data_IF_148861930147
#
_entry.id   IF_148861930147
#
_cell.length_a   1.000
_cell.length_b   1.000
_cell.length_c   1.000
_cell.angle_alpha   90.00
_cell.angle_beta   90.00
_cell.angle_gamma   90.00
#
_symmetry.space_group_name_H-M   'P 1'
#
loop_
_entity.id
_entity.type
_entity.pdbx_description
1 polymer ?
#
# COMPACT_ATOMS: atom_id res chain seq x y z
N UNK A 1 -21.36 12.73 17.76
CA UNK A 1 -21.34 11.79 17.29
C UNK A 1 -20.87 11.15 15.69
N UNK A 2 -20.97 11.70 15.04
CA UNK A 2 -20.31 10.67 13.13
C UNK A 2 -18.87 10.35 13.86
N UNK A 3 -18.36 11.60 14.86
CA UNK A 3 -16.53 11.06 15.02
C UNK A 3 -16.58 9.61 15.85
N UNK A 4 -17.47 9.51 16.75
CA UNK A 4 -17.57 8.62 17.66
C UNK A 4 -17.96 7.39 16.79
N UNK A 5 -18.82 7.29 15.69
CA UNK A 5 -19.33 6.06 14.81
C UNK A 5 -17.90 5.92 14.46
N UNK A 6 -17.09 6.44 13.31
CA UNK A 6 -16.59 6.26 12.66
C UNK A 6 -14.97 6.13 13.64
N UNK A 7 -14.73 6.16 14.53
CA UNK A 7 -13.71 4.99 15.53
C UNK A 7 -13.62 4.51 15.86
N UNK A 8 -14.97 4.05 15.84
CA UNK A 8 -15.83 2.23 16.97
C UNK A 8 -16.10 1.60 15.39
N UNK A 9 -16.47 2.24 14.31
CA UNK A 9 -16.37 1.46 12.97
C UNK A 9 -15.07 0.80 12.39
N UNK A 10 -14.14 1.74 12.92
CA UNK A 10 -12.78 1.39 12.28
C UNK A 10 -11.88 0.37 13.59
N UNK A 11 -12.49 0.27 14.89
CA UNK A 11 -11.73 -0.67 15.80
C UNK A 11 -12.09 -2.21 15.24
N UNK A 12 -13.40 -2.09 14.48
CA UNK A 12 -13.77 -3.57 14.28
C UNK A 12 -13.06 -4.16 13.19
N UNK A 13 -12.30 -3.42 12.14
CA UNK A 13 -12.15 -3.92 10.84
C UNK A 13 -10.58 -4.41 11.10
N UNK A 14 -10.19 -5.38 10.07
CA UNK A 14 -8.86 -6.50 9.82
C UNK A 14 -8.78 -6.01 8.26
N UNK A 15 -7.68 -6.26 8.25
CA UNK A 15 -6.92 -5.91 6.74
C UNK A 15 -8.18 -6.10 5.71
N UNK A 16 -8.93 -6.39 5.56
CA UNK A 16 -9.81 -7.10 4.50
C UNK A 16 -10.55 -5.06 4.19
N UNK A 17 -10.15 -4.43 5.28
CA UNK A 17 -10.82 -3.21 5.33
C UNK A 17 -10.33 -2.01 4.50
N UNK A 18 -8.97 -2.24 4.50
CA UNK A 18 -8.35 -1.29 3.85
C UNK A 18 -8.56 -1.07 2.52
N UNK A 19 -8.67 -2.78 1.72
CA UNK A 19 -9.76 -2.55 0.22
C UNK A 19 -10.34 -2.38 0.49
N UNK A 20 -11.41 -2.11 1.46
CA UNK A 20 -13.01 -1.51 0.93
C UNK A 20 -13.14 0.07 1.23
N UNK A 21 -12.17 0.41 2.05
CA UNK A 21 -12.14 1.84 2.36
C UNK A 21 -11.55 2.36 1.22
N UNK A 22 -10.41 2.00 0.70
CA UNK A 22 -9.97 2.04 -0.52
C UNK A 22 -10.86 2.11 -2.20
N UNK A 23 -11.86 1.13 -1.97
CA UNK A 23 -12.39 1.46 -2.61
C UNK A 23 -14.08 2.47 -2.93
N UNK A 24 -14.28 2.98 -1.27
CA UNK A 24 -14.83 3.83 -1.26
C UNK A 24 -14.04 5.06 -1.57
N UNK A 25 -12.79 5.39 -0.88
CA UNK A 25 -12.33 6.46 -1.39
C UNK A 25 -10.62 5.95 -0.48
N UNK A 26 -9.55 6.40 -1.41
CA UNK A 26 -8.48 5.70 -1.11
C UNK A 26 -7.64 6.73 0.22
N UNK A 27 -8.92 8.00 0.43
CA UNK A 27 -7.60 8.97 1.47
C UNK A 27 -8.28 8.28 2.79
N UNK A 28 -9.62 7.45 2.94
CA UNK A 28 -9.51 6.56 4.34
C UNK A 28 -8.31 5.64 4.34
N UNK A 29 -7.68 4.80 3.17
CA UNK A 29 -6.87 3.88 3.32
C UNK A 29 -5.86 4.27 4.29
N UNK A 30 -5.42 6.03 2.94
CA UNK A 30 -3.91 6.12 3.90
C UNK A 30 -4.01 6.58 5.49
N UNK A 31 -5.34 7.87 5.82
CA UNK A 31 -5.81 7.73 6.73
C UNK A 31 -5.67 6.87 8.10
N UNK A 32 -5.85 5.66 7.81
CA UNK A 32 -6.01 4.33 8.66
C UNK A 32 -4.30 3.48 8.76
N UNK A 33 -3.30 3.91 7.71
CA UNK A 33 -2.13 3.75 7.36
C UNK A 33 -1.29 4.51 8.30
N UNK A 34 -1.72 5.55 8.08
CA UNK A 34 -0.82 6.82 8.97
C UNK A 34 -1.38 7.37 10.21
N UNK A 35 -2.42 6.46 10.43
CA UNK A 35 -2.37 6.69 11.92
C UNK A 35 -1.78 6.07 12.94
N UNK A 36 -1.02 7.14 13.79
CA UNK A 36 -0.24 6.94 14.86
C UNK A 36 -0.86 6.76 16.30
N UNK A 37 -2.01 6.75 16.89
CA UNK A 37 -2.80 6.35 17.62
C UNK A 37 -3.54 4.70 16.93
N UNK A 38 -4.45 4.45 17.97
CA UNK A 38 -5.31 3.38 17.73
C UNK A 38 -7.03 3.84 17.35
N UNK A 39 -6.97 3.22 16.07
CA UNK A 39 -6.61 1.74 15.46
C UNK A 39 -5.68 2.76 14.50
N UNK A 40 -4.69 2.22 14.36
CA UNK A 40 -4.03 2.10 13.02
C UNK A 40 -2.89 1.47 12.75
N UNK A 41 -1.86 1.38 11.58
CA UNK A 41 -1.33 0.73 11.25
C UNK A 41 0.40 1.28 12.10
N UNK A 42 0.79 2.60 12.30
CA UNK A 42 1.89 3.23 12.96
C UNK A 42 1.38 3.06 14.04
N UNK A 43 0.75 3.05 14.24
CA UNK A 43 0.65 2.65 16.42
C UNK A 43 1.66 1.80 16.70
N UNK A 44 1.57 0.72 16.21
CA UNK A 44 2.28 -0.57 16.21
C UNK A 44 3.90 -0.53 16.35
N UNK A 45 4.27 0.26 15.32
CA UNK A 45 6.09 0.38 15.11
C UNK A 45 6.15 1.41 16.68
N UNK A 46 5.25 2.38 16.43
CA UNK A 46 5.64 3.45 17.65
C UNK A 46 5.37 3.21 19.00
N UNK A 47 4.40 1.98 19.17
CA UNK A 47 4.46 1.29 20.53
C UNK A 47 5.18 0.00 20.61
N UNK A 48 6.92 0.12 19.32
CA UNK A 48 7.76 -0.98 19.96
C UNK A 48 7.33 -2.06 19.24
N UNK A 49 6.65 -2.58 18.49
CA UNK A 49 5.91 -3.43 17.65
C UNK A 49 7.52 -4.06 16.43
N UNK A 50 7.82 -4.57 17.06
CA UNK A 50 9.00 -5.68 15.62
C UNK A 50 7.83 -6.68 14.87
N UNK A 51 6.84 -6.74 14.65
CA UNK A 51 5.94 -8.01 13.55
C UNK A 51 4.46 -6.97 13.90
N UNK A 52 3.60 -7.61 13.12
CA UNK A 52 2.59 -7.53 12.92
C UNK A 52 1.56 -7.90 14.06
N UNK A 53 1.17 -7.02 14.67
CA UNK A 53 -0.13 -7.50 15.98
C UNK A 53 -1.40 -8.02 15.66
N UNK A 54 -2.33 -9.09 16.16
CA UNK A 54 -3.34 -9.37 16.07
C UNK A 54 -3.96 -8.07 16.39
N UNK A 55 -4.41 -7.88 17.91
CA UNK A 55 -4.85 -6.79 18.41
C UNK A 55 -4.13 -5.51 18.51
N UNK A 56 -4.84 -4.49 18.34
CA UNK A 56 -4.39 -2.88 17.84
C UNK A 56 -3.77 -2.78 19.46
N UNK A 57 -4.09 -3.11 20.52
CA UNK A 57 -3.18 -2.70 21.91
C UNK A 57 -2.05 -3.55 22.43
N UNK A 58 -2.10 -4.31 21.37
CA UNK A 58 -0.65 -5.71 21.44
C UNK A 58 -0.97 -6.83 22.99
N UNK A 59 -0.38 -6.77 23.59
CA UNK A 59 -0.01 -7.74 24.86
C UNK A 59 -0.10 -6.44 25.82
N UNK A 60 -0.96 -6.47 26.63
CA UNK A 60 -0.82 -5.67 27.85
C UNK A 60 -1.00 -6.86 29.35
N UNK A 61 -0.44 -6.24 29.85
CA UNK A 61 -0.40 -7.32 31.39
C UNK A 61 -1.46 -8.12 31.76
N UNK A 62 -2.54 -7.43 32.20
CA UNK A 62 -3.75 -7.99 32.29
C UNK A 62 -4.56 -7.86 31.65
N UNK A 63 -4.94 -8.12 30.20
CA UNK A 63 -5.35 -8.37 29.25
C UNK A 63 -5.30 -9.79 28.35
N UNK A 64 -6.57 -10.35 27.89
CA UNK A 64 -6.09 -10.90 26.57
C UNK A 64 -5.24 -11.25 26.20
N UNK A 65 -3.99 -12.32 25.60
CA UNK A 65 -2.89 -12.29 25.12
C UNK A 65 -3.42 -12.99 23.46
N UNK A 66 -3.04 -12.06 22.58
CA UNK A 66 -3.06 -11.67 21.25
C UNK A 66 -1.93 -12.15 20.42
N UNK A 67 -2.20 -13.10 19.09
CA UNK A 67 -0.85 -13.19 18.84
C UNK A 67 -0.02 -11.83 18.02
N UNK A 68 1.21 -11.71 18.69
CA UNK A 68 2.11 -10.69 18.47
C UNK A 68 2.40 -10.94 16.74
N UNK A 69 2.55 -11.84 16.11
CA UNK A 69 2.73 -12.26 14.57
C UNK A 69 1.40 -12.41 13.94
N UNK A 70 0.75 -11.55 13.35
CA UNK A 70 -0.78 -12.40 13.18
C UNK A 70 -0.97 -11.50 11.05
N UNK A 71 -1.35 -12.63 10.32
CA UNK A 71 -1.38 -12.62 9.66
C UNK A 71 -2.53 -11.71 9.00
N UNK A 72 -3.42 -11.30 9.66
CA UNK A 72 -4.71 -10.99 8.64
C UNK A 72 -5.02 -9.25 8.62
N UNK A 73 -3.59 -8.82 10.04
CA UNK A 73 -3.08 -7.02 9.85
C UNK A 73 -2.28 -7.38 8.71
N UNK A 74 -1.28 -8.07 8.58
CA UNK A 74 -0.29 -8.13 7.65
C UNK A 74 -1.03 -8.16 6.32
N UNK A 75 -2.03 -8.60 5.70
CA UNK A 75 -2.44 -8.00 4.27
C UNK A 75 -2.63 -6.91 3.89
N UNK A 76 -2.39 -5.66 4.90
CA UNK A 76 -1.90 -4.60 4.47
C UNK A 76 -1.08 -4.33 3.58
N UNK A 77 0.13 -5.35 3.63
CA UNK A 77 1.03 -5.36 2.62
C UNK A 77 1.05 -5.74 1.33
N UNK A 78 0.02 -6.29 1.15
CA UNK A 78 -0.47 -6.35 -0.07
C UNK A 78 -0.88 -5.19 -1.00
N UNK A 79 -2.20 -4.60 -0.09
CA UNK A 79 -2.43 -3.55 -0.11
C UNK A 79 -1.08 -2.46 -0.68
N UNK A 80 0.09 -2.23 0.18
CA UNK A 80 1.04 -1.60 0.05
C UNK A 80 1.83 -1.50 -1.75
N UNK A 81 1.73 -2.88 -1.83
CA UNK A 81 2.32 -3.24 -3.34
C UNK A 81 1.79 -3.31 -4.34
N UNK A 82 -0.02 -3.48 -3.82
CA UNK A 82 -0.65 -3.37 -5.47
C UNK A 82 -1.62 -2.31 -5.57
N UNK A 83 -1.20 -1.55 -4.45
CA UNK A 83 -2.06 -0.29 -4.41
C UNK A 83 -1.69 1.37 -4.31
N UNK A 84 -0.77 1.06 -3.39
CA UNK A 84 0.18 2.84 -3.18
C UNK A 84 1.41 2.30 -4.22
N UNK A 85 2.29 1.56 -4.03
CA UNK A 85 3.33 0.75 -5.33
C UNK A 85 2.75 0.45 -6.65
N UNK A 86 1.85 -0.18 -6.77
CA UNK A 86 1.00 0.00 -7.93
C UNK A 86 1.60 -1.45 -8.31
N UNK A 87 2.49 -2.43 -8.39
CA UNK A 87 2.20 -3.74 -8.83
C UNK A 87 1.43 -4.22 -8.48
N UNK A 88 1.09 -4.95 -9.88
CA UNK A 88 0.12 -6.27 -10.10
C UNK A 88 0.72 -6.97 -11.19
N UNK A 89 0.93 -8.70 -10.81
CA UNK A 89 1.38 -9.51 -11.41
C UNK A 89 -0.03 -10.05 -12.58
N UNK A 90 -0.53 -9.36 -13.34
CA UNK A 90 -2.11 -10.12 -14.16
C UNK A 90 -1.60 -10.87 -15.28
N UNK A 91 -0.17 -11.77 -15.43
CA UNK A 91 0.00 -12.73 -15.83
C UNK A 91 1.24 -13.35 -15.92
N UNK A 92 1.65 -14.46 -16.49
CA UNK A 92 3.04 -15.09 -16.77
C UNK A 92 4.29 -13.91 -17.06
N UNK A 93 4.20 -13.28 -17.58
CA UNK A 93 4.98 -12.10 -18.21
C UNK A 93 4.05 -10.59 -18.58
N UNK A 94 3.25 -10.49 -18.17
CA UNK A 94 2.40 -9.50 -18.30
C UNK A 94 1.95 -8.61 -16.66
N UNK A 95 2.40 -7.43 -16.11
CA UNK A 95 2.03 -7.15 -15.16
C UNK A 95 1.52 -5.38 -15.76
N UNK A 96 0.82 -5.09 -14.73
CA UNK A 96 0.03 -3.94 -14.30
C UNK A 96 0.86 -2.85 -13.40
N UNK A 97 1.10 -1.31 -13.87
CA UNK A 97 1.86 -0.73 -12.92
C UNK A 97 0.61 0.28 -12.70
N UNK A 98 0.36 0.96 -11.46
CA UNK A 98 -0.94 1.19 -11.49
C UNK A 98 -0.80 2.09 -9.98
N UNK A 99 -0.19 3.02 -9.88
CA UNK A 99 0.53 3.55 -8.27
C UNK A 99 -0.71 4.70 -8.36
N UNK A 100 -1.38 4.50 -6.76
CA UNK A 100 -2.05 5.68 -6.34
C UNK A 100 -1.68 6.13 -5.05
N UNK A 101 -0.88 7.66 -5.18
CA UNK A 101 -0.31 8.41 -3.99
C UNK A 101 -1.12 8.80 -3.47
N UNK A 102 -0.83 8.81 -2.23
CA UNK A 102 -1.99 9.58 -1.24
C UNK A 102 -1.33 9.91 0.29
N UNK A 103 -2.48 10.39 0.82
CA UNK A 103 -2.02 10.35 2.23
C UNK A 103 -0.98 11.54 2.51
N UNK A 104 0.23 11.61 3.25
CA UNK A 104 1.17 12.91 3.68
C UNK A 104 2.67 11.76 3.05
N UNK A 105 2.45 10.89 2.22
CA UNK A 105 3.38 9.89 1.95
C UNK A 105 3.94 10.81 0.86
N UNK A 106 5.33 10.77 0.84
CA UNK A 106 5.86 11.69 -0.38
C UNK A 106 6.97 10.82 -1.26
N UNK A 107 6.81 9.87 -0.86
CA UNK A 107 7.62 8.83 -1.94
C UNK A 107 7.11 7.23 -1.23
N UNK A 108 7.14 6.38 -2.31
CA UNK A 108 7.05 4.87 -2.04
C UNK A 108 7.91 3.82 -2.94
N UNK A 109 8.58 2.71 -2.81
CA UNK A 109 9.60 2.08 -4.07
C UNK A 109 8.82 0.90 -3.10
N UNK A 110 8.77 -0.17 -3.93
CA UNK A 110 8.84 -1.79 -4.35
C UNK A 110 9.64 -2.36 -5.29
N UNK A 111 9.94 -3.79 -5.31
CA UNK A 111 10.18 -4.87 -6.15
C UNK A 111 9.87 -5.74 -5.54
N UNK A 112 9.15 -6.77 -6.73
CA UNK A 112 8.62 -7.79 -6.92
C UNK A 112 9.48 -8.73 -7.81
N UNK A 113 10.06 -9.94 -7.44
CA UNK A 113 10.85 -10.87 -8.12
C UNK A 113 9.51 -11.98 -9.08
N UNK A 114 9.82 -11.53 -10.50
CA UNK A 114 8.21 -12.29 -10.69
C UNK A 114 9.49 -13.49 -11.50
N UNK A 115 8.13 -14.49 -12.28
CA UNK A 115 8.91 -15.13 -13.01
C UNK A 115 10.36 -15.21 -13.95
N UNK A 116 9.78 -13.56 -14.43
CA UNK A 116 10.86 -13.04 -15.72
C UNK A 116 11.75 -11.99 -14.88
N UNK A 117 11.79 -12.04 -13.62
CA UNK A 117 12.83 -11.20 -13.16
C UNK A 117 12.39 -9.86 -12.21
N UNK A 118 13.58 -9.00 -11.54
CA UNK A 118 12.72 -8.10 -10.83
C UNK A 118 11.91 -7.34 -11.73
N UNK A 119 10.81 -7.00 -10.86
CA UNK A 119 9.95 -5.65 -11.08
C UNK A 119 10.13 -4.56 -10.38
N UNK A 120 10.11 -3.01 -10.58
CA UNK A 120 10.05 -2.56 -9.59
C UNK A 120 9.94 -0.78 -9.79
N UNK A 121 8.96 -0.30 -9.11
CA UNK A 121 8.35 0.84 -9.20
C UNK A 121 9.21 1.75 -7.81
N UNK A 122 9.01 3.13 -8.27
CA UNK A 122 9.42 3.89 -7.52
C UNK A 122 9.02 5.15 -7.87
N UNK A 123 7.66 5.38 -6.66
CA UNK A 123 7.26 7.06 -7.29
C UNK A 123 7.79 8.44 -6.36
N UNK A 124 8.05 9.35 -6.40
CA UNK A 124 8.03 10.86 -5.23
C UNK A 124 7.45 11.79 -5.66
N UNK A 125 7.03 12.86 -4.38
CA UNK A 125 6.25 13.75 -4.64
C UNK A 125 7.30 14.72 -5.44
N UNK A 126 7.09 15.47 -6.29
CA UNK A 126 8.18 17.10 -6.58
C UNK A 126 7.28 17.96 -6.31
N UNK A 127 7.86 19.54 -6.47
CA UNK A 127 7.38 20.48 -6.66
C UNK A 127 5.85 20.42 -7.62
N UNK A 128 5.91 19.90 -8.40
CA UNK A 128 5.10 19.99 -9.92
C UNK A 128 3.68 19.11 -9.99
N UNK A 129 4.42 17.41 -9.09
CA UNK A 129 3.35 16.65 -9.32
C UNK A 129 4.14 15.48 -8.50
N UNK A 130 4.10 14.26 -9.67
CA UNK A 130 4.49 13.25 -8.91
C UNK A 130 5.70 12.68 -10.10
N UNK A 131 6.78 12.09 -9.87
CA UNK A 131 7.28 11.26 -10.39
C UNK A 131 7.97 9.86 -10.37
N UNK A 132 7.09 8.60 -11.49
CA UNK A 132 7.41 7.35 -11.11
C UNK A 132 8.86 6.80 -12.27
N UNK A 133 9.50 6.12 -11.58
CA UNK A 133 10.20 5.26 -12.01
C UNK A 133 10.11 3.61 -12.11
N UNK A 134 9.86 2.98 -13.24
CA UNK A 134 9.44 1.45 -13.50
C UNK A 134 10.63 0.79 -14.27
N UNK A 135 10.97 -0.30 -13.19
CA UNK A 135 11.89 -1.54 -14.11
C UNK A 135 10.71 -2.23 -14.50
N UNK A 136 11.27 -2.90 -15.58
CA UNK A 136 10.73 -3.99 -16.13
C UNK A 136 11.61 -5.11 -16.52
N UNK A 137 11.39 -6.60 -16.37
CA UNK A 137 12.54 -7.39 -16.53
C UNK A 137 12.47 -7.39 -18.12
N UNK A 138 13.41 -8.63 -18.42
CA UNK A 138 13.61 -8.84 -19.94
C UNK A 138 12.18 -9.84 -20.20
N UNK A 139 11.98 -10.35 -21.40
CA UNK A 139 10.50 -11.25 -21.77
C UNK A 139 9.08 -10.36 -21.01
N UNK A 140 8.93 -9.52 -20.49
CA UNK A 140 8.17 -8.74 -19.31
C UNK A 140 7.21 -7.83 -20.16
N UNK A 141 5.99 -7.71 -20.75
CA UNK A 141 5.37 -6.44 -21.03
C UNK A 141 4.58 -5.66 -19.72
N UNK A 142 4.66 -4.29 -19.92
CA UNK A 142 3.86 -3.59 -18.79
C UNK A 142 2.76 -2.88 -19.08
N UNK A 143 1.35 -3.00 -18.83
CA UNK A 143 0.82 -1.69 -18.61
C UNK A 143 0.66 -0.66 -17.48
N UNK A 144 1.14 0.63 -17.80
CA UNK A 144 1.13 1.93 -17.04
C UNK A 144 0.15 2.54 -16.78
N UNK A 145 -0.40 2.49 -15.98
CA UNK A 145 -1.96 3.67 -16.14
C UNK A 145 -1.24 4.64 -14.56
N UNK A 146 -1.31 5.65 -14.92
CA UNK A 146 -1.11 6.84 -14.45
C UNK A 146 -2.47 7.16 -13.56
N UNK A 147 -2.19 8.05 -12.68
CA UNK A 147 -3.32 8.31 -12.16
C UNK A 147 -4.12 9.43 -12.50
N UNK A 148 -3.83 10.30 -13.36
CA UNK A 148 -4.65 11.02 -14.92
C UNK A 148 -5.11 10.62 -15.32
N UNK A 149 -5.12 9.45 -15.18
CA UNK A 149 -5.44 8.51 -16.94
C UNK A 149 -4.61 8.36 -17.72
N UNK A 150 -3.64 8.41 -18.01
CA UNK A 150 -2.78 8.04 -19.22
C UNK A 150 -2.01 6.67 -19.09
N UNK A 151 -2.85 6.26 -20.14
CA UNK A 151 -2.08 4.68 -19.92
C UNK A 151 -1.32 4.25 -21.08
N UNK A 152 0.04 3.02 -20.97
CA UNK A 152 1.03 3.14 -21.81
C UNK A 152 1.16 1.55 -21.48
N UNK A 153 1.56 1.20 -23.38
CA UNK A 153 1.86 -0.26 -22.98
C UNK A 153 3.43 -0.03 -22.71
N UNK A 154 4.39 -0.83 -22.13
CA UNK A 154 6.12 -0.69 -22.62
C UNK A 154 5.84 -2.16 -22.59
N UNK A 155 6.89 -1.99 -22.75
CA UNK A 155 8.53 -3.81 -22.45
C UNK A 155 9.37 -3.72 -21.93
N UNK A 156 9.95 -4.16 -21.88
CA UNK A 156 11.55 -4.53 -21.02
C UNK A 156 12.01 -2.94 -20.83
N UNK A 157 13.26 -2.86 -19.72
CA UNK A 157 13.48 -1.53 -19.47
C UNK A 157 13.23 -1.12 -18.44
N UNK A 158 13.73 0.37 -18.21
CA UNK A 158 13.86 1.40 -17.22
C UNK A 158 12.76 2.35 -18.32
N UNK A 159 11.83 2.77 -16.99
CA UNK A 159 10.81 3.89 -18.02
C UNK A 159 10.31 5.01 -16.94
N UNK A 160 10.17 6.17 -17.22
CA UNK A 160 10.22 6.86 -16.31
C UNK A 160 8.70 8.29 -16.82
N UNK A 161 8.13 8.64 -16.00
CA UNK A 161 6.63 9.20 -16.01
C UNK A 161 6.63 10.48 -14.75
N UNK A 162 6.06 11.33 -15.67
CA UNK A 162 5.46 12.70 -14.59
C UNK A 162 4.11 12.42 -14.84
N UNK A 163 3.43 13.30 -13.66
CA UNK A 163 2.47 13.77 -13.82
C UNK A 163 1.76 14.75 -12.48
N UNK A 164 0.47 15.79 -12.65
CA UNK A 164 0.08 16.42 -11.98
C UNK A 164 -1.23 15.86 -11.12
#
# INVERSE_FOLDING_TARGET
MELYFKQRLLSFFDSFDIYVLAGLDISYAYRLLENEEMPGWLFMPKSGATTIWEAWEGNQKDKWIASLNHYSKGAVCEWLMNTMCGIRITGEKHVTIAPKPGGDITFARASYWSICGNVTTSWERTENGYRLTVGIPANTTAEILLPDGTGRTVGAGQHRYEWK
#
